data_IF_902778637831
#
_entry.id   IF_902778637831
#
_cell.length_a   1.000
_cell.length_b   1.000
_cell.length_c   1.000
_cell.angle_alpha   90.00
_cell.angle_beta   90.00
_cell.angle_gamma   90.00
#
_symmetry.space_group_name_H-M   'P 1'
#
loop_
_entity.id
_entity.type
_entity.pdbx_description
1 polymer ?
#
# COMPACT_ATOMS: atom_id res chain seq x y z
N UNK A 1 -11.50 22.08 16.46
CA UNK A 1 -10.37 21.72 17.01
C UNK A 1 -10.31 20.91 15.17
N UNK A 2 -8.78 21.55 14.63
CA UNK A 2 -8.10 20.78 13.44
C UNK A 2 -7.95 19.19 13.89
N UNK A 3 -8.13 18.34 12.70
CA UNK A 3 -7.95 16.55 12.91
C UNK A 3 -6.83 16.78 12.01
N UNK A 4 -5.76 16.30 11.97
CA UNK A 4 -4.62 16.37 11.46
C UNK A 4 -5.21 14.69 9.71
N UNK A 5 -4.65 16.31 8.65
CA UNK A 5 -4.65 15.06 7.90
C UNK A 5 -3.71 14.11 7.57
N UNK A 6 -4.32 12.72 7.12
CA UNK A 6 -3.26 11.56 6.73
C UNK A 6 -3.09 11.85 5.59
N UNK A 7 -2.08 11.30 5.12
CA UNK A 7 -1.89 11.34 3.65
C UNK A 7 -0.72 10.60 3.36
N UNK A 8 -0.74 10.16 2.37
CA UNK A 8 0.92 8.92 1.45
C UNK A 8 1.47 10.37 0.80
N UNK A 9 2.30 10.19 1.33
CA UNK A 9 3.61 12.00 1.35
C UNK A 9 4.18 10.73 -0.08
N UNK A 10 4.59 12.35 -0.91
CA UNK A 10 5.55 12.34 -2.42
C UNK A 10 6.37 11.08 -1.86
N UNK A 11 6.66 9.86 -2.46
CA UNK A 11 7.76 9.03 -2.49
C UNK A 11 7.83 8.14 -3.69
N UNK A 12 8.92 7.73 -4.26
CA UNK A 12 9.42 7.02 -5.63
C UNK A 12 9.05 5.59 -5.05
N UNK A 13 8.61 5.30 -5.77
CA UNK A 13 8.36 3.60 -5.47
C UNK A 13 8.32 2.75 -6.68
N UNK A 14 8.85 1.27 -7.80
CA UNK A 14 9.02 0.79 -8.25
C UNK A 14 7.89 -0.56 -8.26
N UNK A 15 7.03 -0.76 -9.23
CA UNK A 15 6.46 -1.80 -9.80
C UNK A 15 7.22 -2.97 -10.01
N UNK A 16 7.07 -4.14 -9.45
CA UNK A 16 7.82 -5.74 -9.68
C UNK A 16 7.97 -5.64 -11.20
N UNK A 17 7.06 -5.58 -11.80
CA UNK A 17 7.20 -5.26 -13.65
C UNK A 17 7.82 -4.18 -13.99
N UNK A 18 8.70 -3.29 -13.17
CA UNK A 18 9.71 -2.56 -13.57
C UNK A 18 9.13 -0.73 -13.70
N UNK A 19 7.66 -0.87 -13.87
CA UNK A 19 7.41 0.44 -13.65
C UNK A 19 7.71 1.14 -12.65
N UNK A 20 8.09 2.63 -13.15
CA UNK A 20 8.19 3.63 -12.30
C UNK A 20 7.07 4.13 -11.68
N UNK A 21 6.59 4.91 -10.22
CA UNK A 21 5.68 5.38 -9.85
C UNK A 21 6.24 6.28 -8.70
N UNK A 22 5.52 8.06 -9.16
CA UNK A 22 5.80 8.78 -8.37
C UNK A 22 4.34 8.70 -7.54
N UNK A 23 4.44 8.37 -6.42
CA UNK A 23 3.33 8.36 -5.46
C UNK A 23 3.20 9.76 -5.00
N UNK A 24 1.90 10.21 -4.50
CA UNK A 24 0.01 9.05 -4.87
C UNK A 24 -0.28 10.10 -6.46
N UNK A 25 0.31 11.01 -6.88
CA UNK A 25 0.09 11.26 -8.15
C UNK A 25 -0.28 9.91 -9.28
N UNK A 26 0.77 9.08 -9.78
CA UNK A 26 0.85 8.07 -10.38
C UNK A 26 0.32 6.95 -10.26
N UNK A 27 -0.97 7.35 -9.18
CA UNK A 27 -1.99 5.48 -8.75
C UNK A 27 -2.62 5.80 -9.65
N UNK A 28 -3.78 4.34 -10.25
CA UNK A 28 -4.18 4.40 -11.59
C UNK A 28 -5.67 5.02 -10.75
N UNK A 29 -5.99 4.61 -9.82
CA UNK A 29 -7.55 4.93 -9.68
C UNK A 29 -7.88 5.98 -8.83
N UNK A 30 -9.31 6.46 -8.88
CA UNK A 30 -9.74 7.75 -8.46
C UNK A 30 -9.98 7.17 -6.69
N UNK A 31 -9.66 6.28 -6.42
CA UNK A 31 -9.47 5.40 -5.21
C UNK A 31 -8.40 4.63 -4.98
N UNK A 32 -7.73 4.36 -4.49
CA UNK A 32 -7.03 3.34 -4.46
C UNK A 32 -6.54 3.07 -2.94
N UNK A 33 -6.99 1.29 -2.76
CA UNK A 33 -6.74 0.78 -1.53
C UNK A 33 -5.26 -0.15 -1.58
N UNK A 34 -4.56 0.34 -0.48
CA UNK A 34 -3.39 -0.21 -0.29
C UNK A 34 -2.71 -0.63 1.00
N UNK A 35 -1.97 -1.90 1.03
CA UNK A 35 -1.49 -2.64 1.84
C UNK A 35 0.04 -2.21 1.89
N UNK A 36 0.08 -1.18 2.66
CA UNK A 36 1.78 -0.92 3.48
C UNK A 36 2.02 -2.11 4.54
N UNK A 37 3.47 -2.39 4.12
CA UNK A 37 4.01 -2.93 4.63
C UNK A 37 5.60 -2.74 4.89
N UNK A 38 6.17 -2.63 6.30
CA UNK A 38 7.03 -1.85 6.72
C UNK A 38 8.23 -3.45 7.10
N UNK A 39 8.06 -4.39 6.79
CA UNK A 39 8.88 -5.38 8.08
C UNK A 39 8.83 -6.73 6.37
N UNK A 40 9.85 -7.75 6.44
CA UNK A 40 9.31 -8.68 5.60
C UNK A 40 8.49 -9.23 5.65
N UNK A 41 8.33 -9.67 7.39
CA UNK A 41 7.36 -11.04 7.90
C UNK A 41 5.73 -10.43 7.67
N UNK A 42 5.76 -9.20 7.50
CA UNK A 42 4.64 -8.49 6.84
C UNK A 42 3.57 -9.00 5.92
N UNK A 43 3.93 -9.66 4.94
CA UNK A 43 3.27 -10.43 4.00
C UNK A 43 2.30 -11.37 4.28
N UNK A 44 2.56 -12.04 5.29
CA UNK A 44 1.42 -12.68 5.77
C UNK A 44 -0.09 -12.08 6.44
N UNK A 45 0.37 -11.36 6.74
CA UNK A 45 -0.17 -9.83 6.91
C UNK A 45 -1.29 -9.29 5.97
N UNK A 46 -0.46 -9.12 4.84
CA UNK A 46 -0.88 -8.62 3.74
C UNK A 46 -1.85 -9.55 3.18
N UNK A 47 -1.68 -10.71 2.74
CA UNK A 47 -2.11 -11.75 2.18
C UNK A 47 -3.59 -11.77 3.14
N UNK A 48 -3.49 -11.48 3.77
CA UNK A 48 -5.10 -11.82 4.96
C UNK A 48 -6.10 -10.77 4.24
N UNK A 49 -5.64 -10.06 3.49
CA UNK A 49 -6.27 -8.77 2.78
C UNK A 49 -6.78 -8.82 1.56
N UNK A 50 -5.70 -10.29 0.99
CA UNK A 50 -6.02 -10.10 -0.86
C UNK A 50 -7.18 -10.79 -1.72
N UNK A 51 -8.05 -11.36 -1.01
CA UNK A 51 -9.15 -11.95 -0.97
C UNK A 51 -10.22 -10.56 -1.04
N UNK A 52 -10.41 -9.71 0.09
CA UNK A 52 -11.18 -8.26 0.20
C UNK A 52 -10.62 -7.72 -1.30
N UNK A 53 -9.38 -7.38 -1.61
CA UNK A 53 -8.90 -6.37 -2.25
C UNK A 53 -9.22 -6.95 -3.75
N UNK A 54 -9.45 -7.76 -4.24
CA UNK A 54 -9.96 -8.30 -5.48
C UNK A 54 -11.53 -8.08 -5.74
N UNK A 55 -11.93 -8.33 -4.70
CA UNK A 55 -13.85 -8.26 -4.87
C UNK A 55 -13.62 -6.97 -4.80
N UNK A 56 -12.97 -6.15 -4.18
CA UNK A 56 -13.61 -4.99 -3.86
C UNK A 56 -13.40 -4.27 -5.62
N UNK A 57 -12.31 -4.58 -5.81
CA UNK A 57 -11.30 -3.78 -7.13
C UNK A 57 -12.62 -4.19 -8.37
N UNK A 58 -13.50 -5.31 -8.23
CA UNK A 58 -14.66 -5.83 -8.68
C UNK A 58 -15.47 -5.25 -9.06
N UNK A 59 -15.80 -4.87 -7.47
CA UNK A 59 -17.16 -4.55 -7.13
C UNK A 59 -17.12 -2.50 -7.68
N UNK A 60 -16.28 -1.88 -7.28
CA UNK A 60 -15.91 -0.73 -7.27
C UNK A 60 -15.36 0.04 -8.78
N UNK A 61 -16.34 0.68 -9.36
CA UNK A 61 -15.73 1.30 -10.67
C UNK A 61 -14.47 2.58 -10.03
N UNK A 62 -13.19 2.48 -11.00
CA UNK A 62 -12.25 3.86 -10.52
C UNK A 62 -11.46 3.46 -9.14
N UNK A 63 -11.71 1.84 -8.54
CA UNK A 63 -11.02 1.62 -7.32
C UNK A 63 -9.76 0.71 -7.73
N UNK A 64 -8.43 0.91 -7.30
CA UNK A 64 -7.45 0.00 -7.87
C UNK A 64 -7.20 -0.37 -6.61
N UNK A 65 -6.05 -1.49 -6.43
CA UNK A 65 -5.61 -2.25 -5.27
C UNK A 65 -3.92 -2.47 -5.18
N UNK A 66 -2.98 -1.82 -4.24
CA UNK A 66 -2.18 -2.42 -4.34
C UNK A 66 -1.31 -3.03 -3.23
N UNK A 67 -0.12 -3.45 -3.06
CA UNK A 67 0.39 -4.21 -1.92
C UNK A 67 2.19 -2.30 -2.10
N UNK A 68 2.57 -2.63 -1.11
CA UNK A 68 3.18 -1.40 -1.17
C UNK A 68 4.35 -1.71 -0.01
N UNK A 69 5.12 -2.92 -0.31
CA UNK A 69 6.55 -2.54 1.04
C UNK A 69 7.19 -1.52 0.79
N UNK A 70 8.03 -0.92 2.00
CA UNK A 70 8.49 0.37 2.15
C UNK A 70 9.74 -0.54 2.45
N UNK A 71 10.83 0.07 2.28
CA UNK A 71 12.31 -0.48 2.50
C UNK A 71 13.10 1.13 2.59
N UNK A 72 14.17 1.15 3.20
CA UNK A 72 14.62 2.41 3.66
C UNK A 72 15.62 2.07 2.71
N UNK A 73 15.99 3.65 2.38
CA UNK A 73 16.57 4.56 1.48
C UNK A 73 18.09 3.73 1.65
N UNK A 74 18.47 3.42 2.54
CA UNK A 74 19.96 3.30 2.85
C UNK A 74 20.30 1.90 2.19
N UNK A 75 19.00 1.19 1.59
CA UNK A 75 19.15 0.01 0.37
C UNK A 75 18.94 -0.34 -0.59
N UNK A 76 18.88 1.37 -1.14
CA UNK A 76 19.08 1.71 -2.42
C UNK A 76 19.87 0.84 -3.28
N UNK A 77 20.84 1.18 -2.68
CA UNK A 77 22.26 0.36 -3.85
C UNK A 77 21.99 -1.09 -4.39
N UNK A 78 21.01 -1.76 -3.65
CA UNK A 78 20.82 -3.11 -3.93
C UNK A 78 19.85 -3.39 -4.16
N UNK A 79 18.85 -1.93 -4.76
CA UNK A 79 17.02 -2.04 -4.75
C UNK A 79 16.92 -2.92 -6.38
N UNK A 80 17.58 -2.90 -7.07
CA UNK A 80 17.37 -4.27 -8.72
C UNK A 80 17.32 -5.43 -8.03
N UNK A 81 18.09 -5.71 -7.07
CA UNK A 81 18.50 -7.12 -6.24
C UNK A 81 17.37 -7.41 -5.99
N UNK A 82 16.77 -6.83 -4.56
CA UNK A 82 15.94 -6.84 -3.89
C UNK A 82 14.50 -6.74 -5.22
N UNK A 83 13.96 -5.89 -5.66
CA UNK A 83 13.28 -6.25 -6.93
C UNK A 83 13.52 -7.71 -7.75
N UNK A 84 14.38 -7.92 -8.10
CA UNK A 84 14.61 -8.93 -8.95
C UNK A 84 14.10 -10.17 -8.32
N UNK A 85 14.68 -10.28 -6.94
CA UNK A 85 14.19 -11.76 -5.89
C UNK A 85 12.66 -11.63 -5.69
N UNK A 86 12.29 -10.17 -5.42
CA UNK A 86 10.82 -10.24 -5.04
C UNK A 86 9.68 -10.73 -6.31
N UNK A 87 9.82 -10.43 -7.52
CA UNK A 87 9.88 -10.49 -8.92
C UNK A 87 9.59 -12.06 -9.21
N UNK A 88 10.44 -12.98 -8.86
CA UNK A 88 11.10 -14.22 -9.15
C UNK A 88 9.91 -15.03 -8.46
N UNK A 89 10.16 -14.30 -6.37
CA UNK A 89 9.08 -15.06 -6.07
C UNK A 89 7.19 -14.88 -6.71
N UNK A 90 7.05 -13.70 -7.40
CA UNK A 90 5.88 -13.60 -7.59
C UNK A 90 5.86 -14.01 -9.16
N UNK A 91 4.98 -14.82 -9.67
CA UNK A 91 4.80 -14.69 -11.19
C UNK A 91 4.08 -14.68 -11.52
N UNK A 92 2.74 -13.88 -11.02
CA UNK A 92 1.40 -13.69 -12.12
C UNK A 92 2.12 -11.79 -12.13
N UNK A 93 1.74 -11.60 -13.23
CA UNK A 93 1.70 -10.55 -13.90
C UNK A 93 0.70 -9.57 -13.41
N UNK A 94 -0.20 -10.12 -12.96
CA UNK A 94 -1.00 -8.38 -12.10
C UNK A 94 -0.62 -8.25 -11.17
N UNK A 95 -0.17 -9.34 -10.18
CA UNK A 95 0.50 -8.76 -8.91
C UNK A 95 1.91 -8.30 -9.05
N UNK A 96 2.91 -8.59 -9.93
CA UNK A 96 3.70 -7.70 -10.33
C UNK A 96 3.33 -6.05 -10.64
N UNK A 97 2.75 -6.28 -11.41
CA UNK A 97 2.39 -5.01 -11.59
C UNK A 97 1.63 -3.87 -10.09
N UNK A 98 0.82 -4.83 -9.57
CA UNK A 98 0.21 -4.00 -8.25
C UNK A 98 0.96 -3.92 -7.01
N UNK A 99 2.37 -4.59 -7.18
CA UNK A 99 3.39 -4.95 -5.88
C UNK A 99 4.42 -3.45 -6.03
N UNK A 100 4.28 -2.32 -5.78
CA UNK A 100 5.03 -1.14 -5.84
C UNK A 100 5.78 -1.38 -4.46
N UNK A 101 7.01 -1.29 -4.88
CA UNK A 101 7.96 -0.87 -3.50
C UNK A 101 8.33 0.34 -3.40
N UNK A 102 7.97 1.08 -2.89
CA UNK A 102 8.89 2.58 -2.16
C UNK A 102 10.06 2.53 -1.50
N UNK A 103 11.21 2.63 -2.06
CA UNK A 103 12.48 3.26 -1.42
C UNK A 103 12.22 4.78 -0.61
N UNK A 104 12.24 4.76 1.08
CA UNK A 104 11.98 6.33 1.34
C UNK A 104 12.59 5.79 3.23
N UNK A 105 12.66 6.88 3.62
CA UNK A 105 12.32 6.52 5.13
C UNK A 105 11.20 6.31 5.51
N UNK A 106 10.89 4.95 5.99
CA UNK A 106 10.10 4.38 6.58
C UNK A 106 9.49 5.07 7.71
N UNK A 107 10.20 5.96 8.70
CA UNK A 107 9.89 6.74 9.50
C UNK A 107 9.00 8.22 8.96
N UNK A 108 9.17 8.60 7.67
CA UNK A 108 8.39 9.85 6.99
C UNK A 108 6.84 9.03 6.56
N UNK A 109 6.67 7.60 6.10
CA UNK A 109 5.30 6.99 6.04
C UNK A 109 4.87 7.01 7.38
N UNK A 110 5.29 6.33 8.18
CA UNK A 110 4.82 6.53 9.47
C UNK A 110 4.16 7.94 10.19
N UNK A 111 5.14 8.84 10.01
CA UNK A 111 4.80 9.97 10.75
C UNK A 111 3.83 10.70 9.84
N UNK A 112 3.14 10.49 8.59
CA UNK A 112 2.52 11.03 7.34
C UNK A 112 1.32 10.09 7.78
N UNK A 113 1.18 8.97 7.80
CA UNK A 113 -0.02 8.11 7.77
C UNK A 113 -0.38 8.23 9.33
N UNK A 114 0.43 9.08 10.46
CA UNK A 114 -0.04 9.16 11.52
C UNK A 114 -0.19 7.81 12.51
N UNK A 115 0.58 6.98 12.11
CA UNK A 115 1.01 5.97 12.60
C UNK A 115 1.83 5.84 13.72
N UNK A 116 1.57 4.77 15.07
CA UNK A 116 2.22 4.68 16.44
C UNK A 116 3.34 4.34 16.14
N UNK A 117 3.43 3.05 15.41
CA UNK A 117 4.72 2.17 14.93
C UNK A 117 5.08 1.89 13.93
N UNK A 118 5.81 0.77 12.94
CA UNK A 118 5.91 0.53 11.77
C UNK A 118 6.02 -0.93 12.01
N UNK A 119 5.55 -1.94 13.00
CA UNK A 119 4.88 -3.00 13.25
C UNK A 119 4.31 -3.82 13.18
N UNK A 120 3.65 -3.15 12.68
CA UNK A 120 1.65 -3.58 11.73
C UNK A 120 1.85 -3.20 10.48
N UNK A 121 1.70 -4.11 9.42
CA UNK A 121 0.95 -3.42 8.22
C UNK A 121 -0.38 -2.10 8.33
N UNK A 122 -0.23 -1.23 7.11
CA UNK A 122 -1.72 -0.10 7.50
C UNK A 122 -1.78 -0.67 6.17
N UNK A 123 -3.74 -0.41 6.23
CA UNK A 123 -4.17 -0.80 5.21
C UNK A 123 -5.08 0.66 4.96
N UNK A 124 -5.26 1.34 3.73
CA UNK A 124 -5.13 2.65 3.70
C UNK A 124 -6.38 2.72 2.31
N UNK A 125 -7.09 3.72 2.10
CA UNK A 125 -7.74 4.08 1.29
C UNK A 125 -7.37 5.67 0.81
N UNK A 126 -6.79 5.52 0.18
CA UNK A 126 -6.40 7.39 -0.61
C UNK A 126 -6.75 7.60 -2.16
N UNK A 127 -7.04 9.23 -2.17
CA UNK A 127 -6.74 8.90 -4.09
C UNK A 127 -5.78 9.58 -4.72
N UNK A 128 -5.79 10.63 -5.81
CA UNK A 128 -4.22 10.73 -6.03
C UNK A 128 -3.57 11.71 -5.71
N UNK A 129 -3.83 12.54 -4.88
CA UNK A 129 -3.43 13.45 -3.92
C UNK A 129 -2.57 13.17 -2.81
N UNK A 130 -3.12 11.80 -2.24
CA UNK A 130 -2.84 11.14 -1.29
C UNK A 130 -3.32 11.32 -0.01
N UNK A 131 -4.81 11.73 -0.12
CA UNK A 131 -5.43 12.03 1.03
C UNK A 131 -6.18 10.67 1.52
N UNK A 132 -5.82 10.63 3.06
CA UNK A 132 -6.45 9.17 3.47
C UNK A 132 -7.67 9.45 4.00
N UNK A 133 -8.91 8.77 3.26
CA UNK A 133 -10.07 8.39 3.51
C UNK A 133 -10.40 7.41 4.88
N UNK A 134 -9.36 6.37 4.76
CA UNK A 134 -9.80 5.23 5.68
C UNK A 134 -8.40 4.74 5.67
N UNK A 135 -8.09 4.12 7.33
CA UNK A 135 -7.22 3.25 7.47
C UNK A 135 -7.85 2.18 8.53
N UNK A 136 -6.71 1.06 8.47
CA UNK A 136 -6.63 0.22 9.50
C UNK A 136 -5.33 -0.29 9.71
N UNK A 137 -4.70 -0.79 10.93
CA UNK A 137 -3.59 -1.81 11.13
C UNK A 137 -3.82 -3.26 11.30
N UNK A 138 -3.04 -3.91 11.03
CA UNK A 138 -2.13 -4.97 11.09
C UNK A 138 -3.54 -5.95 9.95
N UNK A 139 -3.72 -7.38 10.64
CA UNK A 139 -4.20 -8.80 9.67
C UNK A 139 -5.46 -8.28 9.71
N UNK A 140 -6.07 -8.82 8.86
CA UNK A 140 -7.67 -8.67 8.61
C UNK A 140 -8.58 -9.19 9.66
N UNK A 141 -9.57 -8.05 9.48
CA UNK A 141 -10.52 -8.90 11.19
C UNK A 141 -11.68 -8.51 10.20
N UNK A 142 -12.85 -9.51 10.67
CA UNK A 142 -14.04 -9.54 9.58
C UNK A 142 -14.54 -7.88 10.22
N UNK A 143 -14.77 -7.25 11.40
CA UNK A 143 -14.75 -6.00 11.98
C UNK A 143 -14.48 -5.06 10.54
N UNK A 144 -12.83 -5.05 10.47
CA UNK A 144 -12.01 -3.98 9.49
C UNK A 144 -12.65 -4.13 8.07
N UNK A 145 -12.83 -5.31 7.84
CA UNK A 145 -13.52 -6.01 6.14
C UNK A 145 -14.85 -5.11 5.90
N UNK A 146 -15.76 -5.31 7.20
CA UNK A 146 -17.10 -4.33 7.36
C UNK A 146 -16.80 -2.75 7.01
N UNK A 147 -15.88 -2.34 7.82
CA UNK A 147 -15.85 -1.04 7.98
C UNK A 147 -15.16 -0.38 6.92
N UNK A 148 -13.83 -1.45 5.89
CA UNK A 148 -13.52 -0.95 4.83
C UNK A 148 -14.59 -0.85 3.68
N UNK A 149 -15.60 -1.73 3.83
CA UNK A 149 -16.65 -2.08 2.58
C UNK A 149 -17.65 -0.79 3.19
N UNK A 150 -17.90 -0.82 4.37
CA UNK A 150 -19.21 1.15 4.32
C UNK A 150 -18.07 2.20 3.83
N UNK A 151 -16.52 2.13 4.40
CA UNK A 151 -16.41 3.61 3.29
C UNK A 151 -16.34 3.49 1.98
N UNK A 152 -16.04 2.45 1.67
CA UNK A 152 -16.22 2.57 -0.21
C UNK A 152 -17.83 2.76 -0.55
N UNK A 153 -18.48 2.19 0.19
CA UNK A 153 -19.91 2.77 -0.08
C UNK A 153 -20.68 3.88 0.35
N UNK A 154 -19.92 4.51 1.02
CA UNK A 154 -20.00 5.73 1.88
C UNK A 154 -19.85 6.79 0.58
#
# INVERSE_FOLDING_TARGET
>A
MSEKIRMLPAVEARALDGTEYRLPSDLGGERNLIAVAFERNHQDDVDTWLGDFAALEDEHTGLMTYEMPTISRRFSPVRGVLDGKMADAIPDPKTRARTITAYTDVGRIRDSLGLPDTKQIAVIVCDRDGVVSWLALGERSDEAAADLRAALNG
#
